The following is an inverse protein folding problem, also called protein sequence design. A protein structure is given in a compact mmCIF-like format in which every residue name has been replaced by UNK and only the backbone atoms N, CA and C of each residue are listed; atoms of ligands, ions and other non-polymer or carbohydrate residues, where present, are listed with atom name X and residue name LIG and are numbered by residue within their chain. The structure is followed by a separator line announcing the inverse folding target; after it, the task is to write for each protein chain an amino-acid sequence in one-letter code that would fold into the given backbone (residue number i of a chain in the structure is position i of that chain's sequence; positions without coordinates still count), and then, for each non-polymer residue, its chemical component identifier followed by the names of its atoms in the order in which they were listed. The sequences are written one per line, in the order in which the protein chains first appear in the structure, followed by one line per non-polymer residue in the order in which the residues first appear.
data_IF_929057715984
#
_entry.id   IF_929057715984
#
_cell.length_a   1.000
_cell.length_b   1.000
_cell.length_c   1.000
_cell.angle_alpha   90.00
_cell.angle_beta   90.00
_cell.angle_gamma   90.00
#
_symmetry.space_group_name_H-M   'P 1'
#
loop_
_entity.id
_entity.type
_entity.pdbx_description
1 polymer ?
#
# COMPACT_ATOMS: atom_id res chain seq x y z
N UNK A 1 -36.12 -20.75 2.72
CA UNK A 1 -34.12 -20.56 2.09
C UNK A 1 -34.20 -19.83 1.43
N UNK A 2 -34.25 -18.52 1.40
CA UNK A 2 -33.55 -17.52 0.54
C UNK A 2 -32.17 -17.33 0.36
N UNK A 3 -31.35 -17.71 -0.38
CA UNK A 3 -30.49 -17.39 -0.83
C UNK A 3 -30.11 -15.54 -1.12
N UNK A 4 -29.79 -15.31 -0.01
CA UNK A 4 -28.61 -13.87 -0.16
C UNK A 4 -27.80 -13.78 -0.57
N UNK A 5 -28.05 -13.23 -2.25
CA UNK A 5 -27.14 -13.08 -3.01
C UNK A 5 -26.25 -11.11 -2.67
N UNK A 6 -25.30 -11.62 -1.88
CA UNK A 6 -24.36 -10.86 -1.30
C UNK A 6 -23.95 -10.19 -2.41
N UNK A 7 -24.71 -8.75 -3.02
CA UNK A 7 -23.99 -7.73 -3.97
C UNK A 7 -22.62 -7.38 -3.50
N UNK A 8 -21.48 -7.68 -4.34
CA UNK A 8 -20.24 -7.52 -4.10
C UNK A 8 -20.32 -5.25 -4.62
N UNK A 9 -20.14 -4.73 -3.83
CA UNK A 9 -19.89 -3.27 -4.07
C UNK A 9 -18.94 -2.87 -5.24
N UNK A 10 -19.59 -2.65 -6.47
CA UNK A 10 -19.35 -1.98 -7.33
C UNK A 10 -18.59 -0.74 -7.81
N UNK A 11 -17.32 -0.63 -7.16
CA UNK A 11 -16.65 0.50 -7.69
C UNK A 11 -15.25 0.37 -7.22
N UNK A 12 -14.76 -0.57 -8.69
CA UNK A 12 -13.20 -0.83 -9.29
C UNK A 12 -13.43 -0.75 -10.61
N UNK A 13 -12.04 0.05 -10.94
CA UNK A 13 -11.94 -0.47 -12.56
C UNK A 13 -11.66 -1.74 -13.05
N UNK A 14 -13.00 -2.38 -13.40
CA UNK A 14 -12.43 -3.95 -13.53
C UNK A 14 -11.33 -4.51 -13.98
N UNK A 15 -11.28 -6.02 -14.06
CA UNK A 15 -10.09 -6.55 -14.84
C UNK A 15 -11.09 -6.78 -15.94
N UNK A 16 -10.43 -6.58 -17.11
CA UNK A 16 -10.62 -6.95 -18.16
C UNK A 16 -11.22 -8.17 -18.38
N UNK A 17 -12.05 -8.41 -19.47
CA UNK A 17 -12.70 -10.00 -19.11
C UNK A 17 -11.76 -10.76 -20.03
N UNK A 18 -11.70 -11.67 -18.63
CA UNK A 18 -10.38 -13.28 -19.01
C UNK A 18 -10.85 -13.65 -20.85
N UNK A 19 -11.83 -13.91 -21.35
CA UNK A 19 -12.20 -14.60 -22.70
C UNK A 19 -12.08 -15.66 -22.48
N UNK A 20 -10.98 -16.11 -23.37
CA UNK A 20 -10.80 -17.78 -23.37
C UNK A 20 -9.90 -18.20 -22.04
N UNK A 21 -10.39 -19.26 -21.10
CA UNK A 21 -9.46 -18.99 -20.54
C UNK A 21 -8.07 -20.40 -20.23
N UNK A 22 -7.22 -20.59 -19.38
CA UNK A 22 -6.15 -21.40 -19.82
C UNK A 22 -6.63 -22.85 -19.69
N UNK A 23 -8.00 -23.48 -18.52
CA UNK A 23 -8.00 -24.22 -18.96
C UNK A 23 -9.59 -24.96 -19.93
N UNK A 24 -9.31 -24.06 -21.31
CA UNK A 24 -10.18 -24.35 -22.54
C UNK A 24 -8.95 -25.03 -23.34
N UNK A 25 -9.79 -26.18 -24.05
CA UNK A 25 -8.94 -27.00 -25.61
C UNK A 25 -8.42 -26.06 -26.18
N UNK A 26 -8.86 -24.28 -27.01
CA UNK A 26 -8.69 -24.08 -27.96
C UNK A 26 -8.00 -22.57 -27.38
N UNK A 27 -7.50 -22.56 -25.94
CA UNK A 27 -6.52 -21.70 -25.21
C UNK A 27 -5.27 -21.05 -26.15
N UNK A 28 -4.71 -21.84 -26.55
CA UNK A 28 -3.42 -21.81 -27.61
C UNK A 28 -3.73 -20.69 -28.75
N UNK A 29 -5.19 -20.63 -29.46
CA UNK A 29 -5.44 -20.27 -30.58
C UNK A 29 -5.51 -18.22 -30.01
N UNK A 30 -6.09 -18.20 -28.86
CA UNK A 30 -5.74 -16.72 -28.08
C UNK A 30 -4.53 -16.52 -27.87
N UNK A 31 -3.84 -17.38 -27.50
CA UNK A 31 -2.12 -16.82 -27.21
C UNK A 31 -1.15 -16.58 -28.41
N UNK A 32 -1.78 -17.54 -29.34
CA UNK A 32 -1.30 -17.11 -30.87
C UNK A 32 -1.71 -15.92 -31.51
N UNK A 33 -3.33 -15.65 -31.44
CA UNK A 33 -3.59 -14.33 -31.70
C UNK A 33 -2.94 -13.25 -31.17
N UNK A 34 -2.52 -13.18 -29.87
CA UNK A 34 -2.33 -12.45 -28.47
C UNK A 34 -0.71 -11.81 -29.53
N UNK A 35 0.04 -12.79 -29.56
CA UNK A 35 0.99 -13.08 -29.99
C UNK A 35 1.49 -11.97 -31.73
N UNK A 36 0.73 -12.57 -32.52
CA UNK A 36 0.80 -11.84 -33.58
C UNK A 36 0.40 -10.81 -33.48
N UNK A 37 -0.41 -10.25 -32.75
CA UNK A 37 -0.76 -8.62 -32.68
C UNK A 37 -0.05 -7.82 -32.04
N UNK A 38 0.83 -8.34 -30.73
CA UNK A 38 2.07 -7.94 -30.22
C UNK A 38 2.93 -7.93 -31.12
N UNK A 39 3.50 -9.09 -32.04
CA UNK A 39 4.85 -8.95 -32.62
C UNK A 39 4.28 -7.37 -33.84
N UNK A 40 3.35 -7.03 -34.47
CA UNK A 40 3.18 -5.94 -35.25
C UNK A 40 2.82 -4.31 -34.42
N UNK A 41 2.37 -4.72 -33.25
CA UNK A 41 2.50 -3.21 -32.82
C UNK A 41 4.10 -2.76 -32.11
N UNK A 42 4.10 -1.44 -33.23
CA UNK A 42 5.05 -0.95 -33.50
C UNK A 42 5.36 0.18 -32.41
N UNK A 43 6.63 0.83 -31.92
CA UNK A 43 7.01 1.72 -30.75
C UNK A 43 6.91 1.22 -29.44
N UNK A 44 8.42 1.60 -28.71
CA UNK A 44 8.35 0.89 -27.66
C UNK A 44 7.00 0.76 -26.41
N UNK A 45 6.48 2.34 -26.36
CA UNK A 45 5.55 2.70 -25.56
C UNK A 45 4.26 1.80 -25.61
N UNK A 46 3.50 2.06 -27.04
CA UNK A 46 2.72 0.85 -27.32
C UNK A 46 2.89 -0.50 -27.37
N UNK A 47 4.17 -1.14 -27.37
CA UNK A 47 4.33 -2.20 -27.02
C UNK A 47 4.29 -2.57 -25.50
N UNK A 48 5.14 -1.36 -24.84
CA UNK A 48 4.73 -1.77 -23.55
C UNK A 48 2.90 -1.15 -22.67
N UNK A 49 2.69 -1.00 -22.93
CA UNK A 49 1.11 -1.06 -23.03
C UNK A 49 0.14 -2.27 -23.15
N UNK A 50 0.84 -2.70 -24.27
CA UNK A 50 0.17 -4.08 -25.04
C UNK A 50 0.73 -4.97 -23.77
N UNK A 51 1.78 -5.36 -23.66
CA UNK A 51 2.46 -6.10 -22.81
C UNK A 51 1.67 -5.93 -21.11
N UNK A 52 1.40 -4.79 -20.60
CA UNK A 52 0.23 -4.60 -19.59
C UNK A 52 -1.06 -4.95 -19.59
N UNK A 53 -1.69 -4.93 -20.69
CA UNK A 53 -2.74 -4.77 -20.98
C UNK A 53 -3.08 -6.95 -21.28
N UNK A 54 -1.81 -7.05 -21.86
CA UNK A 54 -2.02 -8.69 -21.69
C UNK A 54 -1.77 -9.09 -20.29
N UNK A 55 -0.91 -8.60 -19.26
CA UNK A 55 -0.86 -8.60 -17.88
C UNK A 55 -1.92 -8.88 -16.88
N UNK A 56 -2.55 -7.97 -17.63
CA UNK A 56 -3.97 -7.73 -16.88
C UNK A 56 -5.13 -9.11 -17.12
N UNK A 57 -5.02 -9.25 -18.36
CA UNK A 57 -5.97 -10.51 -19.12
C UNK A 57 -5.10 -11.50 -18.00
N UNK A 58 -4.17 -12.24 -18.03
CA UNK A 58 -3.53 -12.97 -17.36
C UNK A 58 -3.86 -12.95 -15.65
N UNK A 59 -4.19 -11.74 -15.09
CA UNK A 59 -4.56 -11.45 -13.68
C UNK A 59 -6.03 -12.18 -13.67
N UNK A 60 -6.71 -11.60 -14.65
CA UNK A 60 -8.15 -11.90 -14.67
C UNK A 60 -8.21 -13.03 -14.80
N UNK A 61 -7.62 -14.35 -15.37
CA UNK A 61 -7.79 -15.48 -16.08
C UNK A 61 -7.12 -16.11 -14.94
N UNK A 62 -6.31 -15.65 -13.81
CA UNK A 62 -5.35 -16.38 -13.04
C UNK A 62 -6.87 -16.42 -12.15
N UNK A 63 -7.44 -15.51 -11.63
CA UNK A 63 -8.16 -15.46 -10.40
C UNK A 63 -10.00 -16.52 -10.97
N UNK A 64 -10.13 -16.54 -11.91
CA UNK A 64 -10.98 -17.38 -12.40
C UNK A 64 -10.55 -18.80 -12.63
N UNK A 65 -9.54 -18.95 -12.50
CA UNK A 65 -9.14 -20.38 -12.44
C UNK A 65 -9.31 -20.29 -10.92
N UNK A 66 -8.31 -19.83 -9.77
CA UNK A 66 -8.39 -19.61 -8.48
C UNK A 66 -10.49 -19.94 -7.63
N UNK A 67 -10.76 -19.08 -8.51
CA UNK A 67 -12.62 -19.04 -8.07
C UNK A 67 -13.10 -21.26 -8.46
N UNK A 68 -12.43 -21.12 -9.58
CA UNK A 68 -12.99 -22.85 -10.10
C UNK A 68 -11.95 -23.66 -9.48
N UNK A 69 -11.06 -23.86 -8.02
CA UNK A 69 -10.22 -24.39 -7.21
C UNK A 69 -8.81 -24.83 -8.28
N UNK A 70 -9.27 -24.27 -9.42
CA UNK A 70 -8.00 -25.04 -10.30
C UNK A 70 -6.11 -24.77 -9.80
N UNK A 71 -6.39 -24.73 -8.74
CA UNK A 71 -4.94 -23.73 -8.04
C UNK A 71 -3.38 -23.97 -9.06
N UNK A 72 -2.91 -25.58 -9.82
CA UNK A 72 -2.44 -25.90 -10.23
C UNK A 72 -2.06 -25.07 -11.87
N UNK A 73 -3.58 -24.69 -12.19
CA UNK A 73 -3.49 -24.15 -13.54
C UNK A 73 -3.42 -22.38 -13.31
N UNK A 74 -3.91 -22.01 -12.07
CA UNK A 74 -3.76 -20.40 -11.97
C UNK A 74 -2.22 -20.37 -11.65
N UNK A 75 -1.12 -21.09 -10.33
CA UNK A 75 0.22 -21.04 -10.60
C UNK A 75 0.73 -21.07 -12.37
N UNK A 76 0.52 -21.56 -12.98
CA UNK A 76 1.00 -21.51 -14.35
C UNK A 76 0.55 -20.34 -15.19
N UNK A 77 -1.05 -19.75 -14.65
CA UNK A 77 -1.31 -19.03 -15.00
C UNK A 77 -0.55 -17.41 -14.81
N UNK A 78 0.04 -17.30 -13.28
CA UNK A 78 0.51 -15.87 -12.72
C UNK A 78 2.18 -16.17 -13.30
N UNK A 79 2.54 -17.17 -13.34
CA UNK A 79 4.21 -17.05 -14.68
C UNK A 79 3.90 -16.58 -15.39
N UNK A 80 2.68 -16.59 -16.06
CA UNK A 80 2.92 -16.03 -17.24
C UNK A 80 2.20 -14.15 -17.44
N UNK A 81 1.53 -14.05 -16.40
CA UNK A 81 1.64 -12.89 -16.07
C UNK A 81 2.57 -11.75 -16.00
N UNK A 82 3.71 -12.42 -14.94
CA UNK A 82 5.23 -11.87 -14.71
C UNK A 82 5.97 -12.05 -15.75
N UNK A 83 5.78 -13.30 -16.39
CA UNK A 83 6.57 -12.78 -17.99
C UNK A 83 5.86 -11.40 -18.66
N UNK A 84 4.91 -10.80 -18.63
CA UNK A 84 3.96 -9.80 -19.32
C UNK A 84 4.59 -8.79 -18.63
N UNK A 85 4.54 -8.37 -17.67
CA UNK A 85 4.76 -7.27 -16.57
C UNK A 85 6.13 -7.68 -16.69
N UNK A 86 6.79 -8.05 -16.78
CA UNK A 86 8.69 -8.22 -17.16
C UNK A 86 8.99 -7.76 -18.71
N UNK A 87 8.03 -8.04 -19.68
CA UNK A 87 8.23 -8.00 -21.09
C UNK A 87 7.68 -6.16 -20.99
N UNK A 88 6.62 -5.68 -20.18
CA UNK A 88 6.24 -4.00 -20.41
C UNK A 88 7.18 -3.55 -19.43
N UNK A 89 8.04 -3.81 -18.93
CA UNK A 89 8.97 -3.24 -18.16
C UNK A 89 10.64 -2.92 -18.91
N UNK A 90 10.51 -4.30 -19.56
CA UNK A 90 12.02 -4.42 -21.08
C UNK A 90 11.89 -3.36 -22.06
N UNK A 91 10.14 -3.79 -22.31
CA UNK A 91 10.09 -2.43 -23.76
C UNK A 91 10.12 -1.33 -23.32
N UNK A 92 10.24 -0.81 -21.92
CA UNK A 92 10.88 0.62 -22.17
C UNK A 92 12.26 1.18 -20.94
N UNK A 93 12.75 -0.49 -20.29
CA UNK A 93 13.98 -0.15 -20.22
C UNK A 93 15.09 -0.16 -21.18
N UNK A 94 14.70 -0.51 -22.68
CA UNK A 94 15.84 -0.30 -23.43
C UNK A 94 16.09 1.92 -23.94
N UNK A 95 15.97 2.60 -23.07
CA UNK A 95 16.46 3.90 -22.98
C UNK A 95 16.20 4.29 -21.76
N UNK A 96 16.86 3.59 -20.89
CA UNK A 96 17.23 4.06 -19.02
C UNK A 96 15.94 4.36 -18.39
N UNK A 97 14.66 4.63 -18.86
CA UNK A 97 13.85 5.20 -18.25
C UNK A 97 12.18 3.86 -17.80
N UNK A 98 13.08 2.93 -16.65
CA UNK A 98 11.97 2.34 -15.85
C UNK A 98 10.87 3.15 -15.13
N UNK A 99 11.13 4.67 -15.23
CA UNK A 99 10.40 5.82 -14.45
C UNK A 99 9.51 5.98 -15.13
N UNK A 100 9.49 5.91 -16.58
CA UNK A 100 8.41 5.97 -17.83
C UNK A 100 7.34 5.05 -17.88
N UNK A 101 7.39 3.67 -17.46
CA UNK A 101 6.30 3.33 -17.21
C UNK A 101 5.42 3.43 -15.92
N UNK A 102 5.86 4.28 -15.10
CA UNK A 102 5.21 4.88 -13.54
C UNK A 102 4.46 5.48 -14.51
N UNK A 103 4.33 6.41 -15.61
CA UNK A 103 3.14 6.87 -16.49
C UNK A 103 1.86 6.13 -17.19
N UNK A 104 2.52 5.19 -17.47
CA UNK A 104 1.62 4.01 -18.04
C UNK A 104 0.90 3.26 -17.34
N UNK A 105 1.67 3.06 -16.01
CA UNK A 105 0.88 2.39 -14.77
C UNK A 105 -0.12 3.37 -14.27
N UNK A 106 0.01 4.53 -14.82
CA UNK A 106 -0.85 5.97 -13.84
C UNK A 106 -1.98 5.93 -13.41
N UNK A 107 -2.82 5.27 -14.02
CA UNK A 107 -3.64 4.81 -13.09
C UNK A 107 -2.94 4.12 -12.06
N UNK A 108 -3.03 4.49 -11.05
CA UNK A 108 -2.78 4.76 -9.66
C UNK A 108 -3.87 3.34 -8.84
N UNK A 109 -4.77 3.60 -9.42
CA UNK A 109 -6.29 2.43 -9.03
C UNK A 109 -5.88 1.09 -9.69
N UNK A 110 -4.84 1.11 -10.77
CA UNK A 110 -4.42 -0.38 -11.21
C UNK A 110 -3.19 -1.28 -11.03
N UNK A 111 -2.11 -0.20 -10.50
CA UNK A 111 -1.11 -0.71 -10.00
C UNK A 111 -1.36 -1.06 -8.72
N UNK A 112 -2.34 -0.33 -7.78
CA UNK A 112 -2.72 -0.46 -6.68
C UNK A 112 -3.67 -1.72 -6.51
N UNK A 113 -4.66 -1.96 -7.31
CA UNK A 113 -4.98 -3.13 -7.71
C UNK A 113 -4.43 -4.26 -8.30
N UNK A 114 -3.64 -4.97 -8.65
CA UNK A 114 -2.72 -5.84 -8.95
C UNK A 114 -1.69 -5.73 -8.02
N UNK A 115 -1.64 -4.97 -6.78
CA UNK A 115 -0.58 -5.59 -5.85
C UNK A 115 -1.96 -5.82 -4.94
N UNK A 116 -2.81 -5.75 -4.77
CA UNK A 116 -4.42 -5.82 -3.72
C UNK A 116 -4.11 -7.57 -4.20
N UNK A 117 -4.71 -7.77 -5.27
CA UNK A 117 -5.15 -9.42 -6.20
C UNK A 117 -4.18 -10.02 -5.42
N UNK A 118 -2.96 -9.93 -6.12
CA UNK A 118 -1.75 -10.56 -5.96
C UNK A 118 -1.18 -10.65 -3.85
N UNK A 119 -1.45 -9.50 -3.24
CA UNK A 119 -1.65 -9.72 -1.78
C UNK A 119 -2.69 -10.60 -1.12
N UNK A 120 -3.57 -10.50 -2.02
CA UNK A 120 -4.79 -11.68 -1.14
C UNK A 120 -4.63 -12.53 -1.47
N UNK A 121 -4.11 -12.95 -2.75
CA UNK A 121 -4.08 -14.77 -3.13
C UNK A 121 -2.49 -15.15 -2.70
N UNK A 122 -1.76 -14.70 -2.12
CA UNK A 122 0.18 -14.72 -1.62
C UNK A 122 0.10 -16.15 -1.12
N UNK A 123 -1.42 -16.13 -0.11
CA UNK A 123 -1.55 -17.32 0.75
C UNK A 123 -2.12 -18.51 0.09
N UNK A 124 -2.80 -18.33 -0.91
CA UNK A 124 -3.83 -19.20 -2.07
C UNK A 124 -3.10 -20.32 -2.74
N UNK A 125 -1.94 -19.84 -3.11
CA UNK A 125 -0.82 -20.34 -4.28
C UNK A 125 0.15 -21.34 -3.27
N UNK A 126 0.62 -22.30 -3.62
CA UNK A 126 1.72 -22.95 -2.81
C UNK A 126 3.08 -23.12 -3.82
N UNK A 127 4.66 -23.11 -3.48
CA UNK A 127 5.36 -23.52 -4.05
C UNK A 127 5.54 -22.18 -5.04
N UNK A 128 5.93 -22.38 -6.36
CA UNK A 128 6.70 -21.75 -7.35
C UNK A 128 5.48 -20.17 -7.96
N UNK A 129 4.17 -20.57 -7.18
CA UNK A 129 3.25 -19.48 -7.83
C UNK A 129 3.65 -18.42 -6.59
N UNK A 130 3.40 -18.84 -5.25
CA UNK A 130 4.15 -17.83 -4.40
C UNK A 130 5.16 -17.05 -4.80
N UNK A 131 6.25 -17.47 -5.10
CA UNK A 131 7.15 -17.21 -5.21
C UNK A 131 7.94 -15.94 -6.65
N UNK A 132 6.84 -16.17 -7.40
CA UNK A 132 6.31 -15.44 -8.65
C UNK A 132 5.74 -14.30 -7.88
N UNK A 133 4.46 -14.68 -7.46
CA UNK A 133 3.59 -13.24 -6.83
C UNK A 133 4.64 -12.24 -5.83
N UNK A 134 5.20 -12.89 -4.68
CA UNK A 134 6.67 -11.43 -4.19
C UNK A 134 7.42 -11.16 -4.84
N UNK A 135 7.87 -11.60 -6.15
CA UNK A 135 8.36 -11.10 -7.27
C UNK A 135 7.92 -9.93 -7.82
N UNK A 136 6.40 -10.29 -8.19
CA UNK A 136 6.03 -9.17 -8.94
C UNK A 136 5.70 -8.12 -8.00
N UNK A 137 5.25 -8.30 -6.71
CA UNK A 137 5.12 -7.57 -5.64
C UNK A 137 6.08 -6.57 -5.51
N UNK A 138 7.66 -7.26 -4.97
CA UNK A 138 8.44 -6.57 -4.97
C UNK A 138 9.29 -5.36 -6.40
N UNK A 139 8.73 -5.69 -7.51
CA UNK A 139 9.03 -5.56 -8.61
C UNK A 139 7.64 -3.75 -8.70
N UNK A 140 6.54 -4.29 -8.27
CA UNK A 140 5.51 -3.21 -8.54
C UNK A 140 5.75 -2.10 -7.15
N UNK A 141 6.01 -2.51 -5.90
CA UNK A 141 6.48 -1.80 -4.71
C UNK A 141 7.68 -0.62 -5.19
N UNK A 142 8.94 -1.53 -5.98
CA UNK A 142 9.82 -0.71 -6.15
C UNK A 142 9.48 0.37 -7.45
N UNK A 143 8.28 0.18 -8.21
CA UNK A 143 8.06 1.09 -9.38
C UNK A 143 7.40 2.06 -8.59
N UNK A 144 5.90 2.12 -7.80
CA UNK A 144 5.47 2.65 -6.86
C UNK A 144 6.32 3.98 -6.06
N UNK A 145 7.23 3.11 -5.36
CA UNK A 145 8.37 3.55 -4.78
C UNK A 145 9.55 4.46 -5.72
N UNK A 146 9.66 4.54 -6.66
CA UNK A 146 10.42 5.49 -7.74
C UNK A 146 10.16 6.86 -7.57
N UNK A 147 9.40 7.63 -6.67
CA UNK A 147 10.43 8.88 -6.21
C UNK A 147 11.29 8.36 -5.00
N UNK A 148 12.10 9.62 -4.56
CA UNK A 148 13.16 9.29 -4.63
C UNK A 148 12.88 8.43 -2.91
N UNK A 149 13.49 7.64 -2.33
CA UNK A 149 13.35 6.61 -1.24
C UNK A 149 13.55 7.75 -0.23
N UNK A 150 12.78 8.41 -0.14
CA UNK A 150 12.53 8.97 1.67
C UNK A 150 12.87 8.31 2.99
N UNK A 151 12.69 7.02 2.97
CA UNK A 151 13.16 6.28 3.69
C UNK A 151 14.88 5.76 3.81
N UNK A 152 15.72 5.96 2.66
CA UNK A 152 16.82 5.94 2.88
C UNK A 152 17.70 5.79 4.07
N UNK A 153 17.36 7.00 4.74
CA UNK A 153 18.27 7.70 5.52
C UNK A 153 17.64 7.23 7.12
N UNK A 154 16.60 5.96 7.01
CA UNK A 154 15.42 5.84 8.15
C UNK A 154 16.03 5.21 9.26
N UNK A 155 15.79 5.27 10.57
CA UNK A 155 16.17 4.04 11.11
C UNK A 155 15.16 2.41 11.11
N UNK A 156 16.10 1.66 11.36
CA UNK A 156 15.23 0.45 11.42
C UNK A 156 14.86 -0.21 13.10
N UNK A 157 13.24 -0.26 13.35
CA UNK A 157 13.20 -0.99 14.42
C UNK A 157 13.20 -2.31 14.18
N UNK A 158 13.70 -3.24 14.86
CA UNK A 158 13.30 -4.50 15.21
C UNK A 158 12.33 -5.25 16.04
N UNK A 159 12.13 -6.25 15.94
CA UNK A 159 11.55 -6.63 16.99
C UNK A 159 11.72 -8.50 16.65
N UNK A 160 12.39 -9.02 17.20
CA UNK A 160 13.03 -10.39 17.37
C UNK A 160 12.03 -11.20 17.95
N UNK A 161 10.77 -10.86 18.64
CA UNK A 161 10.32 -11.93 19.69
C UNK A 161 8.86 -11.75 18.70
N UNK A 162 7.99 -10.75 18.25
CA UNK A 162 6.90 -10.11 17.41
C UNK A 162 7.23 -11.08 15.87
N UNK A 163 8.74 -11.17 15.49
CA UNK A 163 9.05 -10.99 14.46
C UNK A 163 8.45 -10.37 12.98
N UNK A 164 8.74 -8.79 13.69
CA UNK A 164 8.44 -7.85 12.11
C UNK A 164 9.38 -6.86 12.61
N UNK A 165 9.78 -6.02 11.46
CA UNK A 165 10.76 -5.06 11.59
C UNK A 165 9.64 -3.35 10.27
N UNK A 166 9.76 -2.06 10.71
CA UNK A 166 10.12 -1.12 10.16
C UNK A 166 10.68 -0.08 10.15
N UNK A 167 10.70 0.80 9.29
CA UNK A 167 11.84 2.09 9.12
C UNK A 167 10.82 2.89 9.48
N UNK A 168 11.60 4.05 10.24
CA UNK A 168 11.01 5.18 10.78
C UNK A 168 12.32 6.46 10.99
N UNK A 169 11.72 7.71 10.54
CA UNK A 169 13.07 8.76 10.38
C UNK A 169 13.17 9.19 12.07
N UNK A 170 14.49 9.42 12.09
CA UNK A 170 14.92 9.72 13.35
C UNK A 170 14.62 10.79 14.14
N UNK A 171 14.06 11.60 13.27
CA UNK A 171 13.71 12.87 13.81
C UNK A 171 13.25 13.66 12.29
N UNK A 172 11.89 14.50 12.47
CA UNK A 172 11.48 15.08 11.51
C UNK A 172 11.95 16.34 10.95
N UNK A 173 12.32 16.12 9.33
CA UNK A 173 12.87 17.64 8.83
C UNK A 173 12.10 18.66 8.61
N UNK A 174 11.57 19.10 9.99
CA UNK A 174 10.69 20.04 10.35
C UNK A 174 11.13 21.24 11.52
N UNK A 175 11.01 22.10 11.09
CA UNK A 175 11.46 23.33 12.00
C UNK A 175 10.75 23.53 13.53
N UNK A 176 9.23 23.39 13.33
CA UNK A 176 8.55 23.02 14.73
C UNK A 176 7.54 22.58 15.01
N UNK A 177 7.82 21.22 14.09
CA UNK A 177 6.78 20.15 14.81
C UNK A 177 8.09 19.42 14.94
N UNK A 178 7.97 18.51 16.10
CA UNK A 178 8.89 17.39 16.26
C UNK A 178 8.20 16.09 16.70
N UNK A 179 8.81 15.14 16.76
CA UNK A 179 8.75 13.91 17.65
C UNK A 179 8.86 14.05 19.31
N UNK A 180 8.40 13.16 20.03
CA UNK A 180 8.42 13.24 21.32
C UNK A 180 9.29 12.14 21.88
N UNK A 181 10.65 12.18 21.75
CA UNK A 181 11.48 11.25 22.11
C UNK A 181 12.20 11.41 23.15
N UNK A 182 11.98 12.19 24.30
CA UNK A 182 12.36 12.33 25.52
C UNK A 182 11.46 13.01 26.64
N UNK A 183 11.40 12.00 27.95
CA UNK A 183 10.00 12.87 28.95
C UNK A 183 9.43 11.43 28.69
N UNK A 184 8.77 11.59 27.84
CA UNK A 184 7.67 10.37 27.75
C UNK A 184 7.69 9.48 26.07
N UNK A 185 8.81 8.80 26.13
CA UNK A 185 9.54 8.15 24.87
C UNK A 185 8.04 7.43 23.72
N UNK A 186 7.60 8.26 22.87
CA UNK A 186 6.89 7.76 21.96
C UNK A 186 7.09 7.89 20.56
N UNK A 187 8.78 7.69 21.00
CA UNK A 187 9.82 7.77 19.22
C UNK A 187 10.45 6.74 19.63
N UNK A 188 11.01 5.69 19.29
CA UNK A 188 10.45 5.20 18.24
C UNK A 188 8.90 5.01 18.37
N UNK A 189 8.34 5.09 16.94
CA UNK A 189 6.53 5.05 17.28
C UNK A 189 6.79 3.42 17.46
N UNK A 190 5.08 3.19 18.15
CA UNK A 190 4.89 1.78 18.95
C UNK A 190 4.19 1.25 17.59
N UNK A 191 4.54 -0.06 17.37
CA UNK A 191 3.76 -0.97 16.87
C UNK A 191 3.40 -1.80 17.34
N UNK A 192 2.23 -2.49 17.15
CA UNK A 192 1.43 -3.73 17.48
C UNK A 192 0.77 -4.49 16.69
N UNK A 193 0.75 -5.75 17.12
CA UNK A 193 0.28 -6.62 16.06
C UNK A 193 -0.71 -7.42 16.96
N UNK A 194 -1.88 -7.12 16.72
CA UNK A 194 -3.42 -7.89 16.72
C UNK A 194 -3.20 -9.14 16.57
N UNK A 195 -4.77 -9.65 17.21
CA UNK A 195 -5.18 -11.04 16.30
C UNK A 195 -5.57 -11.41 14.68
N UNK A 196 -5.80 -12.82 14.70
CA UNK A 196 -5.68 -12.79 13.36
C UNK A 196 -7.01 -12.01 13.09
N UNK A 197 -7.31 -11.13 11.90
CA UNK A 197 -8.24 -10.51 11.73
C UNK A 197 -8.72 -10.46 10.29
N UNK A 198 -10.00 -10.77 9.67
CA UNK A 198 -10.77 -9.94 8.54
C UNK A 198 -11.30 -8.93 8.02
N UNK A 199 -11.63 -8.51 6.83
CA UNK A 199 -12.08 -7.44 6.65
C UNK A 199 -13.62 -7.37 7.42
N UNK A 200 -13.94 -7.63 7.54
CA UNK A 200 -15.42 -7.83 8.66
C UNK A 200 -15.04 -7.45 9.97
N UNK A 201 -13.79 -7.67 10.15
CA UNK A 201 -13.61 -7.26 11.87
C UNK A 201 -13.20 -5.82 11.85
N UNK A 202 -12.44 -5.18 10.97
CA UNK A 202 -12.25 -4.11 10.57
C UNK A 202 -13.44 -3.05 10.84
N UNK A 203 -13.84 -2.46 11.81
CA UNK A 203 -14.77 -1.68 12.74
C UNK A 203 -14.05 -0.65 12.87
N UNK A 204 -14.20 0.60 12.01
CA UNK A 204 -13.84 2.16 12.71
C UNK A 204 -15.24 2.76 12.94
N UNK A 205 -15.25 2.99 14.33
CA UNK A 205 -16.85 3.41 14.55
C UNK A 205 -16.33 5.33 15.08
N UNK A 206 -16.65 5.69 13.75
CA UNK A 206 -16.32 7.46 13.47
C UNK A 206 -17.01 7.98 14.84
N UNK A 207 -15.75 9.11 15.46
CA UNK A 207 -16.25 9.77 16.29
C UNK A 207 -15.35 11.10 16.44
N UNK A 208 -16.21 12.40 16.23
CA UNK A 208 -15.17 13.34 16.16
C UNK A 208 -15.32 14.10 17.30
N UNK A 209 -15.94 13.68 18.10
CA UNK A 209 -16.14 13.89 19.63
C UNK A 209 -15.47 12.54 20.28
N UNK A 210 -14.36 12.50 19.78
CA UNK A 210 -13.35 11.03 20.83
C UNK A 210 -13.20 11.37 22.03
N UNK A 211 -12.98 10.90 23.01
CA UNK A 211 -12.09 10.75 24.19
C UNK A 211 -11.64 9.67 24.66
N UNK A 212 -10.02 9.89 25.33
CA UNK A 212 -9.54 8.14 25.74
C UNK A 212 -8.48 9.36 27.06
N UNK A 213 -7.42 8.40 27.64
CA UNK A 213 -6.73 8.49 28.34
C UNK A 213 -5.56 9.29 27.94
N UNK A 214 -5.58 10.14 26.84
CA UNK A 214 -4.96 10.76 26.55
C UNK A 214 -4.97 12.29 25.85
N UNK A 215 -6.64 12.14 26.07
CA UNK A 215 -7.06 13.18 25.85
C UNK A 215 -8.44 13.47 24.48
N UNK A 216 -9.19 14.73 24.38
CA UNK A 216 -10.05 14.64 23.46
C UNK A 216 -9.47 14.77 21.76
N UNK A 217 -10.55 14.36 21.02
CA UNK A 217 -10.19 14.67 19.21
C UNK A 217 -11.07 13.44 18.78
N UNK A 218 -10.55 13.11 17.72
CA UNK A 218 -11.57 12.51 16.73
C UNK A 218 -11.30 11.04 16.46
N UNK A 219 -12.15 10.25 15.49
CA UNK A 219 -12.10 8.96 14.87
C UNK A 219 -12.59 8.97 13.64
N UNK A 220 -11.55 8.45 13.13
CA UNK A 220 -12.67 8.68 11.42
C UNK A 220 -11.63 7.11 10.50
N UNK A 221 -12.69 7.25 9.01
CA UNK A 221 -12.30 6.18 8.36
C UNK A 221 -11.38 6.70 7.26
N UNK A 222 -9.84 6.47 7.51
CA UNK A 222 -9.29 7.45 6.31
C UNK A 222 -8.87 6.00 5.17
N UNK A 223 -8.83 7.05 4.15
CA UNK A 223 -8.69 5.98 3.05
C UNK A 223 -6.53 6.65 2.85
N UNK A 224 -5.60 5.79 3.05
CA UNK A 224 -4.57 6.71 2.39
C UNK A 224 -3.93 5.86 1.28
N UNK A 225 -3.88 5.96 0.05
CA UNK A 225 -3.51 5.38 -0.91
C UNK A 225 -4.66 4.26 -0.70
N UNK A 226 -4.19 3.14 -0.55
CA UNK A 226 -5.08 1.40 -1.02
C UNK A 226 -5.09 1.04 0.20
N UNK A 227 -4.94 1.62 1.50
CA UNK A 227 -4.94 0.89 2.69
C UNK A 227 -6.44 2.07 3.46
N UNK A 228 -6.84 0.92 4.03
CA UNK A 228 -7.77 1.72 4.65
C UNK A 228 -7.31 1.58 6.47
N UNK A 229 -7.60 2.88 7.16
CA UNK A 229 -6.99 3.13 8.16
C UNK A 229 -8.01 3.68 8.78
N UNK A 230 -8.87 3.30 10.45
CA UNK A 230 -9.16 3.70 11.13
C UNK A 230 -8.21 4.68 11.63
N UNK A 231 -8.01 6.13 11.65
CA UNK A 231 -7.17 7.24 12.58
C UNK A 231 -8.16 7.75 13.68
N UNK A 232 -7.41 7.55 14.59
CA UNK A 232 -7.49 8.36 16.29
C UNK A 232 -6.83 9.28 16.27
N UNK A 233 -7.45 10.60 16.94
CA UNK A 233 -6.04 11.06 17.00
C UNK A 233 -6.77 12.04 18.43
N UNK A 234 -5.81 11.79 19.15
CA UNK A 234 -6.11 12.37 20.68
C UNK A 234 -5.25 13.87 21.15
N UNK A 235 -5.75 14.85 22.00
CA UNK A 235 -4.50 16.28 22.14
C UNK A 235 -4.66 16.40 23.42
N UNK A 236 -3.71 16.84 24.12
CA UNK A 236 -3.43 17.16 25.23
C UNK A 236 -2.53 18.58 25.49
N UNK A 237 -2.49 19.46 26.14
CA UNK A 237 -1.91 20.46 25.92
C UNK A 237 -1.01 20.79 27.32
N UNK A 238 0.80 20.94 27.27
CA UNK A 238 1.19 21.55 28.23
C UNK A 238 2.51 22.69 28.29
N UNK A 239 2.48 23.28 29.08
CA UNK A 239 3.70 24.46 29.14
C UNK A 239 3.52 25.29 27.49
N UNK A 240 2.18 25.26 27.17
CA UNK A 240 2.57 25.86 25.64
C UNK A 240 2.80 25.30 24.41
N UNK A 241 2.73 23.84 24.43
CA UNK A 241 2.54 23.14 23.32
C UNK A 241 1.56 22.11 22.92
N UNK A 242 1.08 21.72 22.34
CA UNK A 242 -0.20 20.91 22.24
C UNK A 242 0.62 19.48 21.41
N UNK A 243 0.46 18.33 22.29
CA UNK A 243 1.02 16.81 22.44
C UNK A 243 -0.28 16.53 21.38
N UNK A 244 -0.06 15.59 20.26
CA UNK A 244 -1.16 14.63 19.35
C UNK A 244 -0.52 13.46 19.34
N UNK A 245 -0.97 12.73 19.90
CA UNK A 245 -1.20 11.10 19.63
C UNK A 245 -1.84 10.92 18.45
N UNK A 246 -1.30 10.30 17.77
CA UNK A 246 -1.96 9.62 16.43
C UNK A 246 -1.67 8.28 16.50
N UNK A 247 -3.24 7.17 16.47
CA UNK A 247 -2.55 5.99 16.73
C UNK A 247 -3.81 6.01 15.39
N UNK A 248 -2.93 4.72 13.58
CA UNK A 248 -3.24 4.19 12.87
C UNK A 248 -3.72 2.69 12.97
N UNK A 249 -4.64 2.35 12.51
CA UNK A 249 -5.50 0.61 13.00
C UNK A 249 -5.21 0.58 11.27
N UNK A 250 -5.06 -0.63 10.89
CA UNK A 250 -5.08 -1.10 9.71
C UNK A 250 -5.11 -2.80 10.03
N UNK A 251 -5.74 -3.33 8.70
CA UNK A 251 -5.18 -5.11 8.83
C UNK A 251 -4.26 -4.93 7.72
N UNK A 252 -3.32 -5.92 7.60
CA UNK A 252 -2.29 -6.14 7.28
C UNK A 252 -1.42 -7.92 7.14
N UNK A 253 -1.65 -8.62 6.12
CA UNK A 253 -1.28 -9.89 6.21
C UNK A 253 -2.64 -10.67 7.31
N UNK A 254 -3.89 -10.25 6.97
CA UNK A 254 -4.76 -10.78 8.17
C UNK A 254 -4.54 -10.64 9.48
N UNK A 255 -3.62 -9.28 9.57
CA UNK A 255 -3.76 -8.83 11.23
C UNK A 255 -3.99 -7.43 11.13
N UNK A 256 -3.99 -7.18 12.70
CA UNK A 256 -4.34 -5.82 13.22
C UNK A 256 -2.88 -5.55 13.24
N UNK A 257 -2.62 -3.94 12.70
CA UNK A 257 -1.47 -3.62 13.01
C UNK A 257 -1.87 -2.17 13.42
N UNK A 258 -1.48 -1.85 14.22
CA UNK A 258 -1.48 -0.69 14.96
C UNK A 258 -0.15 0.29 15.28
N UNK A 259 -0.04 1.37 14.70
CA UNK A 259 1.27 2.13 14.69
C UNK A 259 0.63 3.55 15.70
N UNK A 260 1.13 3.81 16.88
CA UNK A 260 1.21 4.82 17.68
C UNK A 260 2.00 5.85 17.99
N UNK A 261 1.84 6.91 17.53
CA UNK A 261 3.00 8.27 17.66
C UNK A 261 2.13 9.37 18.38
N UNK A 262 3.18 10.03 18.90
CA UNK A 262 2.89 11.75 19.71
C UNK A 262 3.64 12.48 18.52
N UNK A 263 3.42 13.61 18.36
CA UNK A 263 3.66 15.39 17.67
C UNK A 263 3.57 16.41 18.76
N UNK A 264 4.40 16.94 18.58
CA UNK A 264 4.42 18.22 19.63
C UNK A 264 4.33 19.23 18.36
N UNK A 265 3.47 19.99 18.93
CA UNK A 265 3.20 21.55 18.44
C UNK A 265 3.19 22.50 19.24
N UNK A 266 3.99 22.89 18.79
CA UNK A 266 4.13 24.25 19.57
C UNK A 266 3.54 25.82 19.23
N UNK A 267 2.82 26.32 20.57
CA UNK A 267 1.64 27.62 20.00
C UNK A 267 2.50 28.51 19.15
N UNK A 268 2.39 28.53 17.96
CA UNK A 268 3.25 29.46 17.01
C UNK A 268 3.21 30.96 17.84
N UNK A 269 1.89 31.64 18.14
CA UNK A 269 2.08 33.00 19.18
C UNK A 269 3.10 32.75 19.82
N UNK A 270 4.11 32.23 20.53
CA UNK A 270 5.14 32.12 21.25
C UNK A 270 6.30 32.60 20.09
N UNK A 271 6.36 32.74 19.11
CA UNK A 271 7.46 33.25 18.55
C UNK A 271 7.33 34.51 18.44
N UNK A 272 6.49 35.67 18.61
CA UNK A 272 6.84 36.73 18.46
C UNK A 272 7.03 37.75 17.31
N UNK A 273 8.05 37.35 16.33
CA UNK A 273 8.69 37.45 15.02
C UNK A 273 7.56 37.27 14.55
N UNK A 274 6.86 38.11 13.20
CA UNK A 274 5.87 37.84 12.35
C UNK A 274 6.39 36.74 11.43
N UNK A 275 7.23 37.00 11.12
CA UNK A 275 8.30 35.85 10.05
C UNK A 275 8.23 34.66 10.62
N UNK A 276 8.66 33.85 12.03
CA UNK A 276 8.71 32.98 12.67
C UNK A 276 7.15 32.88 12.84
N UNK A 277 6.59 33.26 13.40
CA UNK A 277 5.17 32.93 13.73
C UNK A 277 4.21 32.64 12.19
N UNK A 278 4.73 32.88 11.16
CA UNK A 278 3.77 32.82 10.12
C UNK A 278 4.73 31.48 9.17
N UNK A 279 5.98 31.03 9.17
CA UNK A 279 6.36 30.14 9.37
C UNK A 279 6.04 28.98 9.92
N UNK A 280 5.67 29.26 11.16
CA UNK A 280 5.40 28.24 12.32
C UNK A 280 3.99 27.58 11.96
N UNK A 281 2.94 28.24 11.62
CA UNK A 281 1.66 28.33 10.94
C UNK A 281 1.77 27.82 9.82
N UNK A 282 2.40 27.83 9.00
CA UNK A 282 2.64 27.69 7.40
C UNK A 282 3.28 25.88 7.48
N UNK A 283 4.12 25.49 8.14
CA UNK A 283 4.09 24.75 8.28
C UNK A 283 3.56 23.25 9.30
N UNK A 284 2.80 23.69 10.11
CA UNK A 284 1.44 23.14 11.00
C UNK A 284 0.64 22.92 9.64
N UNK A 285 0.41 23.92 9.19
CA UNK A 285 -1.33 23.80 8.00
C UNK A 285 -0.21 22.81 6.37
N UNK A 286 0.40 22.52 6.11
CA UNK A 286 0.51 21.42 5.04
C UNK A 286 1.56 20.03 5.45
N UNK A 287 2.00 20.44 6.78
CA UNK A 287 2.14 19.01 7.42
C UNK A 287 1.23 17.99 7.45
N UNK A 288 1.64 16.79 6.91
CA UNK A 288 0.41 15.88 6.61
C UNK A 288 0.57 14.35 7.56
N UNK A 289 0.01 14.27 9.12
CA UNK A 289 0.42 13.12 9.59
C UNK A 289 -0.21 11.70 9.05
N UNK A 290 -0.65 11.56 8.27
CA UNK A 290 -1.51 10.83 7.71
C UNK A 290 -0.09 9.97 6.46
N UNK A 291 0.50 11.25 5.63
CA UNK A 291 1.61 11.15 4.61
C UNK A 291 2.54 10.25 5.63
N UNK A 292 3.25 10.95 6.97
CA UNK A 292 4.19 10.05 7.44
C UNK A 292 4.01 8.65 8.05
N UNK A 293 2.47 8.54 8.67
CA UNK A 293 1.83 6.86 9.21
C UNK A 293 2.21 6.43 8.06
N UNK A 294 1.21 7.00 6.82
CA UNK A 294 1.49 5.58 5.56
C UNK A 294 3.21 5.14 4.83
N UNK A 295 3.76 6.58 5.35
CA UNK A 295 5.13 5.83 4.66
C UNK A 295 5.98 5.00 5.78
N UNK A 296 5.83 4.98 6.75
CA UNK A 296 6.31 3.86 7.76
C UNK A 296 5.49 3.09 7.77
N UNK A 297 4.56 2.50 8.02
CA UNK A 297 3.37 1.27 7.64
C UNK A 297 3.57 0.82 6.13
N UNK A 298 4.31 1.32 5.51
CA UNK A 298 4.51 0.90 3.94
C UNK A 298 5.89 0.05 4.17
N UNK A 299 6.71 0.81 4.92
CA UNK A 299 8.06 -0.37 5.47
C UNK A 299 7.65 -1.52 5.99
N UNK A 300 6.59 -1.39 6.58
CA UNK A 300 6.51 -2.43 7.82
C UNK A 300 6.52 -4.09 7.20
N UNK A 301 6.90 -4.78 7.73
CA UNK A 301 7.18 -6.31 7.14
C UNK A 301 7.42 -7.39 8.29
N UNK A 302 6.90 -8.51 8.15
CA UNK A 302 6.93 -9.56 8.96
C UNK A 302 8.23 -10.45 8.63
N UNK A 303 8.90 -10.44 9.37
CA UNK A 303 10.54 -10.82 9.21
C UNK A 303 10.59 -12.71 9.27
N UNK A 304 10.80 -13.35 7.91
CA UNK A 304 10.89 -14.81 7.78
C UNK A 304 11.72 -15.39 9.06
N UNK A 305 11.71 -16.60 9.23
CA UNK A 305 12.88 -17.80 9.34
C UNK A 305 13.48 -17.60 8.68
#
# INVERSE_FOLDING_TARGET
MAFLILAVPANAAELPSPGATPDSPLYFLKTWKESIQTFFIFGFENKAKQYLHLADVRLAEYQKMIDKGKTKIAEKTLVKYEKQLYKAIQAMSKKKKAKDILPLLKDEPITEKHIGILEENLQKVPGAGKKGIEKALETLRKLKGAKKDETVNWQTYRNEELKFEFKYPKELDKQFISVVSESWPSWPPKMTIGIDATETDFMCEENPNYKDESGYGERERVKINNAIYCVTSTSGAAAGTKYVNYTYLTIKNSKFITLTFVLSYPNCSNFGEDNKLKKCEAEQKAFDPNKLADQILSTFKFISQ
#
